data_IF_518859658614
#
_entry.id   IF_518859658614
#
_cell.length_a   1.000
_cell.length_b   1.000
_cell.length_c   1.000
_cell.angle_alpha   90.00
_cell.angle_beta   90.00
_cell.angle_gamma   90.00
#
_symmetry.space_group_name_H-M   'P 1'
#
loop_
_entity.id
_entity.type
_entity.pdbx_description
1 polymer ?
#
# COMPACT_ATOMS: atom_id res chain seq x y z
N UNK A 1 -25.37 -8.91 -3.89
CA UNK A 1 -24.50 -9.32 -3.06
C UNK A 1 -24.48 -8.29 -1.77
N UNK A 2 -25.02 -8.81 -0.57
CA UNK A 2 -24.16 -7.44 0.82
C UNK A 2 -22.91 -7.60 1.02
N UNK A 3 -22.54 -6.59 1.40
CA UNK A 3 -21.49 -6.16 1.89
C UNK A 3 -20.82 -7.13 2.62
N UNK A 4 -21.90 -7.86 3.35
CA UNK A 4 -20.57 -9.57 4.08
C UNK A 4 -20.12 -10.39 3.05
N UNK A 5 -21.20 -10.30 2.09
CA UNK A 5 -21.07 -11.90 1.29
C UNK A 5 -19.79 -11.35 0.30
N UNK A 6 -19.39 -10.11 -0.08
CA UNK A 6 -18.40 -9.39 -0.46
C UNK A 6 -17.17 -10.00 -0.14
N UNK A 7 -16.96 -9.21 1.71
CA UNK A 7 -16.63 -9.32 2.09
C UNK A 7 -16.18 -11.01 2.26
N UNK A 8 -16.51 -11.55 2.62
CA UNK A 8 -16.36 -13.12 2.71
C UNK A 8 -15.65 -14.28 1.74
N UNK A 9 -16.38 -13.57 0.60
CA UNK A 9 -15.78 -13.85 -0.84
C UNK A 9 -14.29 -13.22 -1.25
N UNK A 10 -13.74 -12.34 -0.63
CA UNK A 10 -12.77 -11.58 -1.42
C UNK A 10 -11.65 -11.74 0.30
N UNK A 11 -12.10 -12.23 0.89
CA UNK A 11 -11.26 -12.43 2.42
C UNK A 11 -9.99 -12.77 2.04
N UNK A 12 -9.53 -14.28 1.34
CA UNK A 12 -8.17 -14.60 1.82
C UNK A 12 -7.17 -13.40 0.43
N UNK A 13 -8.19 -12.74 -0.61
CA UNK A 13 -7.13 -11.86 -1.47
C UNK A 13 -7.23 -10.73 -0.30
N UNK A 14 -7.61 -10.32 0.19
CA UNK A 14 -7.39 -9.03 1.39
C UNK A 14 -6.25 -9.04 1.77
N UNK A 15 -6.38 -10.49 2.55
CA UNK A 15 -4.88 -11.07 3.64
C UNK A 15 -4.07 -11.12 2.71
N UNK A 16 -4.12 -11.42 1.60
CA UNK A 16 -2.76 -11.66 0.82
C UNK A 16 -2.30 -10.35 0.19
N UNK A 17 -3.04 -9.41 -0.05
CA UNK A 17 -2.56 -8.17 -0.19
C UNK A 17 -2.05 -7.65 0.76
N UNK A 18 -2.71 -7.77 1.97
CA UNK A 18 -2.07 -6.70 3.13
C UNK A 18 -0.82 -7.53 3.88
N UNK A 19 -0.61 -8.55 3.35
CA UNK A 19 0.54 -9.62 3.77
C UNK A 19 1.80 -8.99 2.65
N UNK A 20 1.93 -8.83 1.38
CA UNK A 20 2.43 -8.33 0.76
C UNK A 20 2.52 -6.70 0.81
N UNK A 21 1.81 -5.98 1.35
CA UNK A 21 2.16 -4.54 1.78
C UNK A 21 3.58 -4.76 3.04
N UNK A 22 3.03 -5.49 4.08
CA UNK A 22 3.31 -5.55 5.53
C UNK A 22 5.50 -6.31 5.40
N UNK A 23 4.83 -6.92 4.62
CA UNK A 23 6.50 -7.81 4.02
C UNK A 23 7.46 -6.23 3.39
N UNK A 24 7.55 -5.31 3.65
CA UNK A 24 8.13 -4.44 2.89
C UNK A 24 8.42 -3.77 4.09
N UNK A 25 9.80 -3.71 4.30
CA UNK A 25 10.83 -3.16 5.70
C UNK A 25 10.62 -1.61 5.41
N UNK A 26 9.40 -1.27 5.05
CA UNK A 26 9.46 0.19 5.56
C UNK A 26 9.62 1.18 6.72
N UNK A 27 10.89 0.78 6.76
CA UNK A 27 11.41 1.29 8.71
C UNK A 27 11.99 2.34 8.78
N UNK A 28 11.05 3.72 9.05
CA UNK A 28 11.66 4.97 8.81
C UNK A 28 12.70 5.38 9.42
N UNK A 29 12.91 5.31 10.77
CA UNK A 29 13.90 5.11 11.27
C UNK A 29 15.52 4.53 11.41
N UNK A 30 15.41 3.70 10.24
CA UNK A 30 16.86 3.11 10.06
C UNK A 30 16.95 3.56 8.29
N UNK A 31 17.62 4.00 7.99
CA UNK A 31 18.41 4.88 6.64
C UNK A 31 18.39 3.94 5.32
N UNK A 32 18.96 2.68 6.14
CA UNK A 32 18.99 1.69 4.91
C UNK A 32 18.09 1.44 4.72
N UNK A 33 16.71 1.62 4.94
CA UNK A 33 15.78 1.27 4.37
C UNK A 33 14.52 2.23 3.61
N UNK A 34 15.12 3.71 3.55
CA UNK A 34 15.29 4.15 2.22
C UNK A 34 14.25 3.98 0.92
N UNK A 35 14.90 2.92 0.31
CA UNK A 35 14.67 2.42 -1.09
C UNK A 35 13.08 1.57 -0.15
N UNK A 36 12.68 0.86 0.28
CA UNK A 36 11.79 0.10 0.92
C UNK A 36 10.44 1.05 1.46
N UNK A 37 10.71 2.14 1.87
CA UNK A 37 9.88 2.89 2.24
C UNK A 37 9.63 3.79 0.48
N UNK A 38 10.24 3.93 -0.14
CA UNK A 38 9.91 4.44 -1.43
C UNK A 38 8.90 3.03 -1.96
N UNK A 39 9.20 2.05 -2.08
CA UNK A 39 8.80 0.52 -2.34
C UNK A 39 7.31 0.53 -2.02
N UNK A 40 6.98 0.76 -0.67
CA UNK A 40 5.83 0.76 -0.23
C UNK A 40 5.24 2.07 -0.82
N UNK A 41 5.59 3.24 -0.71
CA UNK A 41 4.88 4.17 -1.53
C UNK A 41 3.99 3.86 -2.67
N UNK A 42 4.71 3.48 -3.75
CA UNK A 42 4.64 2.92 -5.27
C UNK A 42 3.62 1.77 -4.71
N UNK A 43 3.73 0.76 -4.36
CA UNK A 43 2.92 -0.17 -3.45
C UNK A 43 1.56 0.75 -3.00
N UNK A 44 1.45 1.12 -2.56
CA UNK A 44 0.11 2.29 -1.93
C UNK A 44 -0.68 3.24 -3.02
N UNK A 45 0.50 3.55 -3.61
CA UNK A 45 -0.19 4.76 -4.77
C UNK A 45 -1.26 3.60 -5.53
N UNK A 46 -0.45 2.28 -6.27
CA UNK A 46 -0.99 1.31 -7.55
C UNK A 46 -2.31 0.38 -7.39
N UNK A 47 -2.15 0.40 -5.63
CA UNK A 47 -3.50 -0.46 -4.69
C UNK A 47 -4.79 0.83 -4.56
N UNK A 48 -4.26 2.51 -4.58
CA UNK A 48 -5.43 2.93 -4.31
C UNK A 48 -6.00 3.37 -5.77
N UNK A 49 -5.37 3.54 -7.31
CA UNK A 49 -5.63 3.32 -8.19
C UNK A 49 -6.28 2.46 -8.66
N UNK A 50 -6.04 1.03 -8.30
CA UNK A 50 -6.73 -0.41 -8.58
C UNK A 50 -8.18 -0.24 -7.94
N UNK A 51 -8.02 0.27 -6.79
CA UNK A 51 -9.40 0.27 -5.98
C UNK A 51 -10.53 1.01 -6.24
N UNK A 52 -9.69 2.12 -7.26
CA UNK A 52 -10.95 3.28 -8.20
C UNK A 52 -10.69 4.47 -7.85
N UNK A 53 -10.00 4.90 -7.45
CA UNK A 53 -9.57 6.40 -6.94
C UNK A 53 -9.39 7.08 -8.26
N UNK A 54 -9.68 8.57 -8.44
CA UNK A 54 -9.26 9.01 -9.80
C UNK A 54 -8.19 9.34 -10.21
N UNK A 55 -7.15 9.89 -8.92
CA UNK A 55 -5.57 10.16 -8.75
C UNK A 55 -4.99 9.38 -7.43
N UNK A 56 -3.78 8.79 -7.38
CA UNK A 56 -2.69 8.50 -6.35
C UNK A 56 -1.80 9.23 -6.74
N UNK A 57 -1.17 10.00 -5.99
CA UNK A 57 0.35 10.09 -6.12
C UNK A 57 1.27 9.60 -5.25
N UNK A 58 2.53 9.56 -5.50
CA UNK A 58 3.57 9.39 -4.78
C UNK A 58 4.42 10.78 -4.62
N UNK A 59 3.94 12.07 -4.01
CA UNK A 59 4.83 13.20 -3.50
C UNK A 59 6.18 12.97 -2.95
N UNK A 60 7.19 14.18 -3.12
CA UNK A 60 8.47 13.99 -2.95
C UNK A 60 8.41 14.61 -1.53
N UNK A 61 9.35 14.35 -0.39
CA UNK A 61 9.43 15.58 0.56
C UNK A 61 10.69 15.48 1.04
N UNK A 62 10.94 16.41 1.48
CA UNK A 62 12.74 15.97 2.64
C UNK A 62 13.17 14.78 2.94
N UNK A 63 11.98 14.28 3.46
CA UNK A 63 12.11 13.56 4.35
C UNK A 63 11.34 12.34 3.78
N UNK A 64 9.93 11.35 4.35
CA UNK A 64 9.99 10.43 3.45
C UNK A 64 8.51 11.14 2.65
N UNK A 65 8.20 10.41 1.22
CA UNK A 65 7.13 10.55 0.24
C UNK A 65 5.75 10.54 1.53
N UNK A 66 5.02 11.12 0.79
CA UNK A 66 3.67 10.62 1.13
C UNK A 66 2.74 10.37 -0.35
N UNK A 67 1.79 9.79 0.22
CA UNK A 67 0.95 9.09 -0.73
C UNK A 67 -0.40 9.62 -1.34
#
# INVERSE_FOLDING_TARGET
>A
MSLHEYLDQHRERHIEEWMDFVRIPSISAKSEHRGDIRRAADWLMERMLEAGLDTAEVVPTEGHPIV
#
